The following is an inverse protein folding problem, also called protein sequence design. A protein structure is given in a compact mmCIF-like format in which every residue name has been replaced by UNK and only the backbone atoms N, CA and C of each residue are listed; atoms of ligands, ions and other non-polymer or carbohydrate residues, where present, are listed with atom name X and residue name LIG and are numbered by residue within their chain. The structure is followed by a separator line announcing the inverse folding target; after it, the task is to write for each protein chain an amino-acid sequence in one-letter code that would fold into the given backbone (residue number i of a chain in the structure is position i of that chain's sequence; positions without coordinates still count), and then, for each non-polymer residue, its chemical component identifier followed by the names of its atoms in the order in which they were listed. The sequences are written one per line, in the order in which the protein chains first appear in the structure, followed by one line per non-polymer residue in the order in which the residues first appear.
data_IF_758919944552
#
_entry.id   IF_758919944552
#
_cell.length_a   1.000
_cell.length_b   1.000
_cell.length_c   1.000
_cell.angle_alpha   90.00
_cell.angle_beta   90.00
_cell.angle_gamma   90.00
#
_symmetry.space_group_name_H-M   'P 1'
#
loop_
_entity.id
_entity.type
_entity.pdbx_description
1 polymer ?
#
# COMPACT_ATOMS: atom_id res chain seq x y z
N UNK A 1 0.97 16.93 -26.26
CA UNK A 1 2.23 16.48 -25.56
C UNK A 1 1.83 16.62 -24.11
N UNK A 2 2.05 15.56 -23.18
CA UNK A 2 2.93 14.54 -23.15
C UNK A 2 2.00 13.31 -22.78
N UNK A 3 2.23 11.94 -23.57
CA UNK A 3 1.56 10.94 -22.69
C UNK A 3 2.87 10.51 -22.39
N UNK A 4 2.35 9.91 -20.59
CA UNK A 4 3.27 9.45 -19.98
C UNK A 4 2.82 7.94 -20.36
N UNK A 5 3.65 7.34 -20.73
CA UNK A 5 3.44 5.89 -21.38
C UNK A 5 4.06 5.29 -19.82
N UNK A 6 2.47 5.22 -18.78
CA UNK A 6 2.64 4.05 -18.15
C UNK A 6 3.29 2.42 -18.92
N UNK A 7 4.19 2.42 -18.56
CA UNK A 7 5.19 1.25 -19.23
C UNK A 7 4.18 -0.12 -17.99
N UNK A 8 3.82 -0.60 -18.77
CA UNK A 8 3.19 -2.20 -18.50
C UNK A 8 4.52 -2.84 -18.10
N UNK A 9 4.30 -3.80 -16.40
CA UNK A 9 5.19 -4.36 -16.25
C UNK A 9 5.72 -5.29 -17.19
N UNK A 10 6.82 -5.41 -17.92
CA UNK A 10 7.14 -6.38 -18.69
C UNK A 10 6.83 -7.69 -18.17
N UNK A 11 6.45 -8.73 -18.70
CA UNK A 11 6.15 -10.24 -17.80
C UNK A 11 7.43 -10.66 -17.53
N UNK A 12 7.20 -10.27 -15.91
CA UNK A 12 8.59 -10.45 -14.81
C UNK A 12 8.03 -11.81 -14.21
N UNK A 13 9.26 -12.67 -14.19
CA UNK A 13 9.33 -14.29 -13.77
C UNK A 13 8.61 -13.79 -11.94
N UNK A 14 8.06 -14.62 -11.60
CA UNK A 14 7.65 -14.54 -10.40
C UNK A 14 9.20 -14.65 -9.26
N UNK A 15 10.25 -15.22 -9.79
CA UNK A 15 11.55 -15.42 -9.20
C UNK A 15 12.29 -14.44 -8.87
N UNK A 16 12.14 -13.47 -9.92
CA UNK A 16 12.80 -11.79 -10.25
C UNK A 16 12.00 -10.92 -9.14
N UNK A 17 10.23 -10.65 -9.25
CA UNK A 17 9.50 -10.41 -8.65
C UNK A 17 10.16 -10.41 -6.61
N UNK A 18 10.53 -11.58 -6.44
CA UNK A 18 10.60 -12.05 -5.06
C UNK A 18 12.28 -11.12 -4.67
N UNK A 19 12.87 -11.64 -5.74
CA UNK A 19 14.40 -10.65 -5.40
C UNK A 19 14.28 -9.60 -5.16
N UNK A 20 13.19 -8.63 -6.25
CA UNK A 20 12.94 -7.21 -5.46
C UNK A 20 12.59 -7.19 -3.97
N UNK A 21 11.91 -7.67 -3.86
CA UNK A 21 11.63 -7.98 -2.14
C UNK A 21 12.25 -8.10 -1.36
N UNK A 22 13.18 -9.01 -1.14
CA UNK A 22 14.63 -9.18 -0.62
C UNK A 22 15.73 -7.89 -1.02
N UNK A 23 15.52 -7.82 -1.65
CA UNK A 23 16.89 -6.59 -2.06
C UNK A 23 16.40 -5.21 -0.88
N UNK A 24 14.20 -4.88 -1.66
CA UNK A 24 13.97 -3.90 -0.86
C UNK A 24 14.30 -3.94 0.72
N UNK A 25 14.24 -5.48 1.30
CA UNK A 25 14.49 -5.68 2.18
C UNK A 25 15.89 -5.72 3.58
N UNK A 26 16.69 -5.72 1.99
CA UNK A 26 18.32 -5.97 3.06
C UNK A 26 18.62 -4.59 2.67
N UNK A 27 18.42 -3.73 2.33
CA UNK A 27 18.98 -2.24 2.11
C UNK A 27 18.20 -1.08 1.49
N UNK A 28 18.51 0.39 2.08
CA UNK A 28 17.74 1.02 1.67
C UNK A 28 18.51 1.44 0.12
N UNK A 29 19.29 1.12 -0.60
CA UNK A 29 20.27 1.17 -1.50
C UNK A 29 19.13 0.75 -2.77
N UNK A 30 18.22 -0.05 -2.55
CA UNK A 30 17.05 -1.08 -3.16
C UNK A 30 15.98 -0.04 -3.19
N UNK A 31 15.36 1.14 -2.89
CA UNK A 31 14.22 1.97 -2.62
C UNK A 31 13.58 2.12 -3.68
N UNK A 32 14.52 1.98 -5.12
CA UNK A 32 14.11 2.46 -6.12
C UNK A 32 13.20 1.00 -6.47
N UNK A 33 12.72 -0.54 -5.88
CA UNK A 33 12.33 -1.40 -5.76
C UNK A 33 10.68 -1.34 -5.50
N UNK A 34 10.30 -0.26 -4.32
CA UNK A 34 9.18 -0.20 -3.98
C UNK A 34 7.95 0.31 -5.19
N UNK A 35 8.52 1.40 -6.13
CA UNK A 35 7.53 1.34 -6.83
C UNK A 35 7.57 0.50 -7.80
N UNK A 36 8.27 -0.13 -7.97
CA UNK A 36 8.27 -1.37 -8.98
C UNK A 36 7.27 -2.69 -8.54
N UNK A 37 6.94 -3.05 -7.34
CA UNK A 37 6.66 -4.05 -6.39
C UNK A 37 5.08 -3.29 -6.15
N UNK A 38 4.98 -1.89 -5.75
CA UNK A 38 3.41 -1.43 -5.97
C UNK A 38 2.67 -1.29 -7.34
N UNK A 39 3.39 -1.49 -8.29
CA UNK A 39 3.06 -1.73 -9.84
C UNK A 39 2.23 -3.03 -10.25
N UNK A 40 2.32 -4.28 -9.45
CA UNK A 40 2.43 -5.26 -9.47
C UNK A 40 0.63 -5.79 -8.17
N UNK A 41 0.66 -4.49 -7.53
CA UNK A 41 -0.64 -4.65 -6.75
C UNK A 41 -2.12 -3.77 -7.08
N UNK A 42 -2.53 -4.44 -8.58
CA UNK A 42 -3.68 -4.49 -9.23
C UNK A 42 -4.39 -5.66 -9.35
N UNK A 43 -5.83 -5.68 -9.22
CA UNK A 43 -6.91 -6.07 -9.79
C UNK A 43 -6.67 -6.74 -11.02
N UNK A 44 -5.78 -6.02 -12.06
CA UNK A 44 -5.30 -7.00 -13.27
C UNK A 44 -4.29 -7.59 -13.65
N UNK A 45 -3.50 -7.79 -11.92
CA UNK A 45 -2.58 -8.24 -12.23
C UNK A 45 -2.74 -9.73 -11.91
N UNK A 46 -1.55 -10.74 -12.26
CA UNK A 46 -1.78 -12.15 -11.87
C UNK A 46 -1.86 -12.62 -10.43
N UNK A 47 -2.67 -13.12 -9.63
CA UNK A 47 -2.87 -13.21 -8.52
C UNK A 47 -1.50 -13.51 -7.53
N UNK A 48 -0.77 -14.46 -8.19
CA UNK A 48 0.77 -14.77 -7.81
C UNK A 48 1.45 -13.90 -7.77
N UNK A 49 1.71 -12.58 -8.17
CA UNK A 49 1.84 -11.53 -8.38
C UNK A 49 2.22 -10.54 -7.69
N UNK A 50 0.73 -9.71 -7.34
CA UNK A 50 -0.11 -9.52 -6.34
C UNK A 50 0.44 -9.82 -5.27
N UNK A 51 0.47 -11.70 -4.83
CA UNK A 51 0.36 -11.80 -3.51
C UNK A 51 2.21 -11.68 -3.25
N UNK A 52 3.14 -11.79 -4.12
CA UNK A 52 4.57 -11.59 -3.45
C UNK A 52 5.21 -10.48 -3.26
N UNK A 53 4.47 -9.86 -4.26
CA UNK A 53 4.06 -8.08 -3.85
C UNK A 53 4.26 -7.37 -2.57
N UNK A 54 2.67 -8.01 -2.12
CA UNK A 54 1.83 -7.53 -1.19
C UNK A 54 2.72 -8.13 0.12
N UNK A 55 3.28 -9.50 0.28
CA UNK A 55 4.53 -10.06 1.01
C UNK A 55 5.24 -9.22 1.45
N UNK A 56 6.45 -9.12 0.45
CA UNK A 56 7.43 -8.13 0.26
C UNK A 56 7.29 -6.69 1.04
N UNK A 57 6.33 -6.10 0.28
CA UNK A 57 5.79 -4.63 0.97
C UNK A 57 4.92 -4.69 2.19
N UNK A 58 4.54 -6.01 2.69
CA UNK A 58 4.45 -5.96 4.05
C UNK A 58 5.33 -5.86 5.14
N UNK A 59 6.16 -6.92 4.59
CA UNK A 59 7.38 -7.17 5.83
C UNK A 59 8.26 -5.91 6.08
N UNK A 60 7.85 -4.76 4.41
CA UNK A 60 9.07 -3.85 4.51
C UNK A 60 8.36 -2.47 5.13
N UNK A 61 7.13 -2.46 5.11
CA UNK A 61 6.28 -1.01 5.50
C UNK A 61 6.32 -1.85 7.46
N UNK A 62 5.93 -2.91 7.91
CA UNK A 62 5.87 -2.92 8.92
C UNK A 62 7.09 -2.75 10.02
N UNK A 63 8.37 -2.41 9.29
CA UNK A 63 9.77 -2.23 10.04
C UNK A 63 10.04 -0.70 9.94
N UNK A 64 9.31 0.25 9.58
CA UNK A 64 9.65 1.76 8.85
C UNK A 64 8.07 2.15 9.49
N UNK A 65 7.13 1.65 10.05
CA UNK A 65 5.66 2.34 9.51
C UNK A 65 6.03 2.88 11.11
N UNK A 66 6.11 2.70 12.12
CA UNK A 66 6.60 3.29 13.41
C UNK A 66 7.56 4.73 13.01
N UNK A 67 8.77 4.86 12.23
CA UNK A 67 9.48 6.16 12.48
C UNK A 67 8.67 7.02 11.16
N UNK A 68 7.29 6.59 10.41
CA UNK A 68 6.84 7.57 9.15
C UNK A 68 6.09 8.84 10.23
N UNK A 69 5.95 10.00 9.33
CA UNK A 69 5.27 10.82 10.21
C UNK A 69 4.14 10.74 9.73
N UNK A 70 2.94 11.62 10.71
CA UNK A 70 1.62 11.23 10.08
C UNK A 70 1.03 11.62 9.12
N UNK A 71 -0.02 11.06 8.31
CA UNK A 71 -0.75 11.30 6.97
C UNK A 71 -0.37 13.04 6.94
N UNK A 72 -0.15 13.59 5.98
CA UNK A 72 -0.23 14.89 5.76
C UNK A 72 -1.64 15.76 5.25
N UNK A 73 -2.76 14.77 5.80
CA UNK A 73 -4.02 15.56 5.62
C UNK A 73 -4.32 16.44 6.89
N UNK A 74 -3.65 16.15 7.72
CA UNK A 74 -3.05 17.14 9.11
C UNK A 74 -2.45 17.78 9.39
N UNK A 75 -1.77 18.27 8.71
CA UNK A 75 -0.72 19.78 9.19
C UNK A 75 -0.90 20.74 8.25
N UNK A 76 -0.67 22.23 7.95
CA UNK A 76 -0.24 23.08 7.45
C UNK A 76 0.85 22.80 6.58
N UNK A 77 1.43 23.41 5.35
CA UNK A 77 2.74 23.39 4.61
C UNK A 77 2.88 24.39 5.18
N UNK A 78 4.57 23.79 5.54
CA UNK A 78 5.80 24.99 6.04
C UNK A 78 5.64 26.11 5.16
N UNK A 79 5.87 27.16 5.35
CA UNK A 79 5.95 28.39 4.25
C UNK A 79 7.58 28.00 3.62
N UNK A 80 6.99 28.96 2.50
CA UNK A 80 8.22 28.70 1.46
C UNK A 80 9.99 29.35 1.87
N UNK A 81 10.09 29.71 3.18
CA UNK A 81 11.57 30.26 3.46
C UNK A 81 12.00 29.13 4.18
N UNK A 82 11.60 28.31 4.70
CA UNK A 82 12.25 26.83 5.54
C UNK A 82 13.05 26.03 4.19
N UNK A 83 12.85 25.91 2.88
CA UNK A 83 13.16 25.14 1.81
C UNK A 83 14.69 25.17 1.62
N UNK A 84 15.36 25.72 2.26
CA UNK A 84 17.02 25.73 2.47
C UNK A 84 17.74 24.58 3.22
N UNK A 85 16.92 24.29 3.50
CA UNK A 85 17.45 23.03 4.96
C UNK A 85 16.88 22.20 5.18
N UNK A 86 15.57 21.68 4.29
CA UNK A 86 15.46 20.12 4.61
C UNK A 86 16.22 18.90 4.97
N UNK A 87 16.59 18.51 5.90
CA UNK A 87 17.12 17.24 5.94
C UNK A 87 16.46 16.21 4.92
N UNK A 88 17.77 15.60 4.34
CA UNK A 88 17.36 14.64 3.60
C UNK A 88 16.42 13.45 4.19
N UNK A 89 16.53 13.23 5.20
CA UNK A 89 15.60 12.17 6.20
C UNK A 89 14.46 12.45 6.35
N UNK A 90 14.17 13.85 6.22
CA UNK A 90 12.82 14.12 6.38
C UNK A 90 12.15 14.13 5.18
N UNK A 91 12.92 14.48 4.06
CA UNK A 91 12.63 14.26 2.65
C UNK A 91 11.73 13.08 2.49
N UNK A 92 12.79 11.85 2.39
CA UNK A 92 12.60 10.45 2.56
C UNK A 92 11.87 9.53 2.95
N UNK A 93 11.94 10.44 4.56
CA UNK A 93 10.74 9.58 5.13
C UNK A 93 9.27 10.06 5.10
N UNK A 94 8.91 11.32 4.45
CA UNK A 94 7.61 11.88 3.86
C UNK A 94 7.83 10.96 2.20
N UNK A 95 8.56 10.84 1.45
CA UNK A 95 7.78 10.01 0.33
C UNK A 95 7.25 9.10 0.67
N UNK A 96 8.14 8.26 1.77
CA UNK A 96 7.97 6.81 2.17
C UNK A 96 6.69 6.68 2.32
N UNK A 97 6.37 8.27 3.65
CA UNK A 97 4.73 7.80 4.06
C UNK A 97 4.30 8.37 2.65
N UNK A 98 3.80 8.74 1.61
CA UNK A 98 3.31 8.90 0.19
C UNK A 98 2.85 7.38 -0.58
N UNK A 99 4.20 6.47 -0.57
CA UNK A 99 4.03 5.44 -1.06
C UNK A 99 3.57 4.22 -0.48
N UNK A 100 3.39 4.41 1.14
CA UNK A 100 2.64 3.58 2.31
C UNK A 100 0.83 3.87 2.14
N UNK A 101 0.70 5.58 1.33
CA UNK A 101 -1.02 5.83 1.60
C UNK A 101 -0.96 5.53 0.11
N UNK A 102 -0.46 5.41 -1.21
CA UNK A 102 -0.40 4.99 -2.54
C UNK A 102 -0.81 2.88 -2.27
N UNK A 103 0.13 2.70 -1.61
CA UNK A 103 -0.23 1.14 -1.28
C UNK A 103 -1.79 1.00 -0.57
N UNK A 104 -2.20 1.48 0.56
CA UNK A 104 -2.96 1.51 1.15
C UNK A 104 -4.28 1.74 0.15
N UNK A 105 -3.94 2.86 -1.20
CA UNK A 105 -5.17 2.76 -1.94
C UNK A 105 -5.05 1.56 -2.54
N UNK A 106 -4.20 0.89 -3.45
CA UNK A 106 -4.08 -0.39 -4.31
C UNK A 106 -4.73 -1.36 -3.53
N UNK A 107 -4.63 -1.47 -2.03
CA UNK A 107 -4.55 -2.79 -1.46
C UNK A 107 -6.24 -2.61 -1.50
N UNK A 108 -7.00 -0.96 -0.85
CA UNK A 108 -8.34 -0.96 -1.22
C UNK A 108 -9.13 -1.50 -2.56
N UNK A 109 -8.18 -0.82 -3.80
CA UNK A 109 -8.70 -1.47 -4.88
C UNK A 109 -9.02 -2.67 -5.13
N UNK A 110 -7.91 -3.24 -5.17
CA UNK A 110 -7.96 -5.11 -4.99
C UNK A 110 -9.36 -5.55 -4.40
N UNK A 111 -9.06 -5.41 -3.17
CA UNK A 111 -10.46 -5.72 -2.30
C UNK A 111 -11.82 -5.44 -2.75
N UNK A 112 -12.07 -3.75 -3.11
CA UNK A 112 -13.61 -3.92 -4.13
C UNK A 112 -13.56 -4.31 -5.52
N UNK A 113 -12.45 -4.82 -6.10
CA UNK A 113 -12.27 -5.59 -7.22
C UNK A 113 -13.08 -6.55 -7.78
N UNK A 114 -14.23 -6.87 -8.48
CA UNK A 114 -15.13 -7.89 -8.91
C UNK A 114 -14.38 -8.94 -9.38
N UNK A 115 -13.10 -8.22 -9.86
CA UNK A 115 -12.05 -9.00 -10.90
C UNK A 115 -11.69 -9.99 -10.34
N UNK A 116 -10.98 -10.10 -8.84
CA UNK A 116 -10.46 -10.18 -7.66
C UNK A 116 -10.93 -11.49 -7.02
N UNK A 117 -10.03 -12.78 -7.50
CA UNK A 117 -10.80 -14.14 -6.66
C UNK A 117 -10.65 -14.02 -5.14
N UNK A 118 -11.52 -14.58 -4.38
CA UNK A 118 -11.99 -14.20 -3.24
C UNK A 118 -10.58 -14.79 -2.11
N UNK A 119 -9.89 -15.63 -2.90
CA UNK A 119 -8.91 -16.12 -1.65
C UNK A 119 -7.70 -15.30 -1.88
N UNK A 120 -7.29 -14.73 -3.04
CA UNK A 120 -6.46 -13.30 -2.78
C UNK A 120 -7.37 -12.35 -2.11
N UNK A 121 -8.11 -11.85 -2.31
CA UNK A 121 -9.35 -11.05 -1.47
C UNK A 121 -9.06 -10.83 0.36
N UNK A 122 -9.53 -12.03 0.16
CA UNK A 122 -8.97 -12.43 2.13
C UNK A 122 -7.73 -12.26 2.72
N UNK A 123 -6.68 -12.23 1.85
CA UNK A 123 -4.99 -12.40 1.78
C UNK A 123 -5.23 -10.93 2.39
N UNK A 124 -5.11 -9.98 0.81
CA UNK A 124 -5.13 -8.80 1.21
C UNK A 124 -5.93 -8.20 1.92
N UNK A 125 -6.85 -8.74 2.31
CA UNK A 125 -8.18 -8.14 3.80
C UNK A 125 -7.21 -8.28 5.07
N UNK A 126 -6.70 -9.38 5.10
CA UNK A 126 -5.38 -9.95 6.73
C UNK A 126 -4.68 -9.21 6.60
N UNK A 127 -4.08 -8.52 5.41
CA UNK A 127 -2.83 -7.70 5.16
C UNK A 127 -3.12 -6.65 5.80
N UNK A 128 -4.36 -5.68 5.35
CA UNK A 128 -5.22 -4.52 5.57
C UNK A 128 -5.03 -4.18 6.63
N UNK A 129 -6.00 -5.29 7.32
CA UNK A 129 -6.37 -5.31 8.71
C UNK A 129 -5.16 -5.21 9.69
N UNK A 130 -4.06 -6.06 9.32
CA UNK A 130 -2.53 -5.61 10.23
C UNK A 130 -2.01 -4.58 9.98
N UNK A 131 -2.42 -3.47 8.85
CA UNK A 131 -1.46 -2.77 9.04
C UNK A 131 -2.85 -1.31 9.89
N UNK A 132 -3.95 -1.54 9.70
CA UNK A 132 -5.33 -0.81 10.77
C UNK A 132 -4.84 -1.53 12.06
N UNK A 133 -4.83 -2.12 12.46
CA UNK A 133 -4.62 -3.15 13.76
C UNK A 133 -2.94 -2.17 14.33
N UNK A 134 -2.02 -2.49 13.66
CA UNK A 134 -0.21 -1.71 13.79
C UNK A 134 -0.01 -0.43 14.09
N UNK A 135 -1.32 0.80 13.73
CA UNK A 135 -0.80 1.94 13.63
C UNK A 135 -0.35 2.37 14.87
N UNK A 136 0.52 3.47 14.21
CA UNK A 136 1.29 4.61 15.84
C UNK A 136 1.56 3.93 16.80
N UNK A 137 2.34 3.16 17.01
CA UNK A 137 2.43 2.70 18.71
C UNK A 137 1.25 1.56 18.99
N UNK A 138 0.47 0.94 18.12
CA UNK A 138 -0.33 -0.02 18.88
C UNK A 138 -1.73 0.44 19.05
N UNK A 139 -1.64 1.85 18.36
CA UNK A 139 -2.96 2.33 18.41
C UNK A 139 -3.96 2.37 16.76
N UNK A 140 -5.30 1.96 16.94
CA UNK A 140 -5.87 1.65 15.75
C UNK A 140 -6.30 3.18 14.36
N UNK A 141 -5.81 2.67 13.04
CA UNK A 141 -5.63 3.03 12.44
C UNK A 141 -6.78 4.02 11.63
N UNK A 142 -8.12 4.61 12.47
CA UNK A 142 -9.02 4.89 12.23
C UNK A 142 -9.47 5.62 10.23
N UNK A 143 -8.05 6.55 10.43
CA UNK A 143 -8.22 7.07 8.88
C UNK A 143 -8.04 5.96 7.63
N UNK A 144 -7.23 5.03 7.95
CA UNK A 144 -7.04 3.61 6.82
C UNK A 144 -8.45 2.92 6.85
N UNK A 145 -8.57 2.55 8.26
CA UNK A 145 -10.34 2.38 8.28
C UNK A 145 -11.56 2.71 7.24
N UNK A 146 -11.25 3.93 8.25
CA UNK A 146 -12.76 4.85 7.12
C UNK A 146 -12.24 5.04 5.72
N UNK A 147 -10.90 5.24 5.32
CA UNK A 147 -10.68 4.90 3.76
C UNK A 147 -11.69 3.45 3.47
N UNK A 148 -11.84 2.61 3.90
CA UNK A 148 -11.91 1.12 3.24
C UNK A 148 -13.43 1.42 3.26
N UNK A 149 -14.05 1.66 4.51
CA UNK A 149 -15.31 1.70 4.92
C UNK A 149 -15.98 2.86 3.38
N UNK A 150 -15.55 4.05 3.08
CA UNK A 150 -16.13 5.15 2.26
C UNK A 150 -15.84 4.01 0.84
N UNK A 151 -14.85 3.53 0.82
CA UNK A 151 -14.52 2.66 -0.60
C UNK A 151 -15.62 1.79 -0.75
N UNK A 152 -15.91 1.21 0.41
CA UNK A 152 -17.27 -0.28 0.03
C UNK A 152 -18.43 1.17 0.24
N UNK A 153 -18.71 1.72 0.94
CA UNK A 153 -20.14 2.21 0.50
C UNK A 153 -20.21 3.09 -0.95
N UNK A 154 -19.22 3.20 -1.00
CA UNK A 154 -19.36 4.26 -2.42
C UNK A 154 -19.08 2.96 -4.01
N UNK A 155 -19.27 1.97 -3.67
CA UNK A 155 -18.38 0.67 -4.72
C UNK A 155 -19.41 0.74 -5.55
N UNK A 156 -19.64 1.05 -6.56
CA UNK A 156 -20.87 0.85 -8.02
C UNK A 156 -21.56 -0.60 -8.17
N UNK A 157 -20.47 -1.36 -7.27
CA UNK A 157 -20.89 -2.94 -7.68
C UNK A 157 -20.71 -3.46 -6.57
N UNK A 158 -22.02 -4.55 -5.83
CA UNK A 158 -22.05 -4.73 -4.59
C UNK A 158 -20.81 -5.81 -3.94
N UNK A 159 -20.54 -5.21 -2.66
CA UNK A 159 -18.97 -5.89 -2.36
C UNK A 159 -19.78 -7.00 -0.92
N UNK A 160 -20.87 -7.90 -1.23
CA UNK A 160 -21.42 -8.37 -0.14
C UNK A 160 -20.23 -9.08 0.15
N UNK A 161 -19.34 -10.12 -0.42
CA UNK A 161 -18.58 -10.97 -0.25
C UNK A 161 -17.58 -10.26 0.96
N UNK A 162 -16.58 -9.04 0.52
CA UNK A 162 -16.13 -8.15 1.49
C UNK A 162 -16.48 -8.00 2.77
N UNK A 163 -18.31 -7.65 2.90
CA UNK A 163 -18.96 -7.09 3.62
C UNK A 163 -19.31 -8.14 4.91
N UNK A 164 -19.84 -9.57 3.97
CA UNK A 164 -19.69 -10.69 5.02
C UNK A 164 -18.33 -11.31 5.76
N UNK A 165 -16.95 -11.01 4.99
CA UNK A 165 -16.19 -11.60 5.21
C UNK A 165 -15.42 -10.45 6.60
N UNK A 166 -15.41 -9.40 6.54
CA UNK A 166 -15.35 -8.26 7.32
C UNK A 166 -16.52 -8.65 8.47
N UNK A 167 -17.79 -9.03 8.47
CA UNK A 167 -18.12 -9.95 9.45
C UNK A 167 -17.40 -10.51 10.24
N UNK A 168 -17.35 -11.67 9.63
CA UNK A 168 -17.20 -13.37 9.87
C UNK A 168 -15.91 -13.25 11.06
N UNK A 169 -14.92 -12.19 10.28
CA UNK A 169 -13.21 -12.62 10.68
C UNK A 169 -13.54 -11.33 12.38
N UNK A 170 -13.80 -10.14 11.97
CA UNK A 170 -13.28 -8.81 12.81
C UNK A 170 -14.45 -8.30 13.43
N UNK A 171 -15.51 -9.01 13.06
CA UNK A 171 -16.76 -8.61 14.12
C UNK A 171 -17.18 -9.79 15.25
#
# INVERSE_FOLDING_TARGET
MTSILAKKPKKMKLKELKTLGQQLLSSRAHINNLPLLLGFISPSSPPPHVLESLLSLQSFFTTVLADLPPSQSSKKRPRIDDSAKQDPEVIYRTWLRSKFDEFVTLLIEVLISPDTEDALREIVLDSFMEFVKLGNGGSFYSSIYHKLLCSIVNSPTPVDFLSELLALKYF
#
